data_IF_411509113554
#
_entry.id   IF_411509113554
#
_cell.length_a   1.000
_cell.length_b   1.000
_cell.length_c   1.000
_cell.angle_alpha   90.00
_cell.angle_beta   90.00
_cell.angle_gamma   90.00
#
_symmetry.space_group_name_H-M   'P 1'
#
loop_
_entity.id
_entity.type
_entity.pdbx_description
1 polymer ?
#
# COMPACT_ATOMS: atom_id res chain seq x y z
N UNK A 1 -3.95 -10.92 9.16
CA UNK A 1 -4.37 -11.55 7.49
C UNK A 1 -5.01 -10.09 6.78
N UNK A 2 -4.59 -10.04 5.94
CA UNK A 2 -5.04 -8.72 4.63
C UNK A 2 -6.40 -8.60 4.72
N UNK A 3 -7.21 -8.25 4.87
CA UNK A 3 -8.68 -8.31 4.34
C UNK A 3 -8.62 -7.68 3.33
N UNK A 4 -9.03 -8.58 2.51
CA UNK A 4 -9.52 -8.46 0.96
C UNK A 4 -10.03 -7.03 0.56
N UNK A 5 -10.21 -6.77 -0.56
CA UNK A 5 -10.66 -5.50 -1.29
C UNK A 5 -10.43 -3.79 -0.60
N UNK A 6 -9.24 -3.83 -0.02
CA UNK A 6 -8.66 -2.77 0.39
C UNK A 6 -8.37 -1.50 -0.46
N UNK A 7 -8.51 -0.14 0.03
CA UNK A 7 -7.64 0.40 -1.31
C UNK A 7 -6.26 0.35 -1.73
N UNK A 8 -6.55 0.72 -2.93
CA UNK A 8 -4.62 -0.05 -3.87
C UNK A 8 -3.95 1.51 -3.28
N UNK A 9 -2.77 0.62 -3.37
CA UNK A 9 -1.35 1.63 -3.35
C UNK A 9 -1.64 3.08 -4.70
N UNK A 10 -0.49 3.68 -4.63
CA UNK A 10 -0.21 4.69 -6.20
C UNK A 10 -0.07 3.53 -7.50
N UNK A 11 -0.11 2.44 -6.89
CA UNK A 11 -0.05 1.04 -8.24
C UNK A 11 -1.19 0.64 -8.60
N UNK A 12 -2.34 1.56 -8.10
CA UNK A 12 -3.37 0.61 -8.26
C UNK A 12 -3.88 -1.06 -8.12
N UNK A 13 -3.18 -1.68 -7.50
CA UNK A 13 -3.64 -3.54 -7.25
C UNK A 13 -4.16 -3.45 -5.90
N UNK A 14 -5.33 -3.98 -5.89
CA UNK A 14 -5.92 -4.50 -5.40
C UNK A 14 -5.25 -5.66 -4.08
N UNK A 15 -5.38 -5.78 -2.92
CA UNK A 15 -4.78 -6.94 -2.24
C UNK A 15 -5.26 -7.97 -2.61
N UNK A 16 -6.64 -8.04 -3.01
CA UNK A 16 -7.43 -9.20 -3.66
C UNK A 16 -6.58 -9.93 -4.19
N UNK A 17 -6.12 -9.32 -5.50
CA UNK A 17 -4.94 -10.04 -6.08
C UNK A 17 -3.87 -10.82 -5.50
N UNK A 18 -3.04 -10.84 -4.15
CA UNK A 18 -2.35 -11.54 -3.54
C UNK A 18 -2.62 -12.64 -3.03
N UNK A 19 -4.09 -12.50 -2.81
CA UNK A 19 -4.85 -13.76 -2.20
C UNK A 19 -5.92 -14.77 -3.04
N UNK A 20 -5.92 -13.89 -4.11
CA UNK A 20 -6.43 -14.86 -5.09
C UNK A 20 -6.02 -15.61 -5.97
N UNK A 21 -4.58 -15.50 -6.78
CA UNK A 21 -3.88 -15.38 -7.48
C UNK A 21 -2.33 -15.79 -6.88
N UNK A 22 -2.59 -16.56 -5.51
CA UNK A 22 -1.48 -16.67 -4.73
C UNK A 22 -0.51 -17.66 -5.07
N UNK A 23 -0.99 -18.48 -5.80
CA UNK A 23 -0.26 -19.86 -6.26
C UNK A 23 0.64 -19.33 -7.67
N UNK A 24 -0.44 -18.55 -8.88
CA UNK A 24 1.12 -18.01 -9.36
C UNK A 24 1.79 -17.07 -9.24
N UNK A 25 1.64 -16.29 -8.35
CA UNK A 25 2.31 -15.38 -7.68
C UNK A 25 3.59 -15.71 -6.42
N UNK A 26 3.44 -16.63 -5.91
CA UNK A 26 4.36 -16.88 -4.49
C UNK A 26 5.76 -17.01 -5.15
N UNK A 27 6.30 -17.92 -6.39
CA UNK A 27 7.40 -18.31 -6.67
C UNK A 27 7.65 -16.81 -7.15
N UNK A 28 7.10 -15.76 -7.97
CA UNK A 28 7.85 -14.58 -8.45
C UNK A 28 8.32 -13.93 -7.32
N UNK A 29 7.15 -13.70 -6.26
CA UNK A 29 7.11 -12.66 -5.46
C UNK A 29 8.47 -13.01 -4.15
N UNK A 30 8.67 -14.10 -4.25
CA UNK A 30 9.87 -15.09 -3.12
C UNK A 30 11.11 -14.28 -3.91
N UNK A 31 11.22 -14.87 -5.34
CA UNK A 31 12.19 -14.40 -6.28
C UNK A 31 12.60 -12.73 -6.11
N UNK A 32 11.94 -12.28 -6.23
CA UNK A 32 11.70 -10.63 -6.31
C UNK A 32 12.40 -10.35 -4.98
N UNK A 33 11.43 -10.42 -3.62
CA UNK A 33 11.59 -10.43 -2.71
C UNK A 33 13.35 -10.90 -1.86
N UNK A 34 13.74 -11.91 -2.60
CA UNK A 34 15.44 -12.14 -2.13
C UNK A 34 16.49 -11.46 -2.72
N UNK A 35 15.66 -11.31 -3.95
CA UNK A 35 16.90 -9.74 -4.84
C UNK A 35 16.87 -8.55 -4.20
N UNK A 36 15.80 -8.08 -4.00
CA UNK A 36 15.88 -6.88 -2.42
C UNK A 36 17.33 -7.28 -1.74
N UNK A 37 17.07 -8.17 -1.09
CA UNK A 37 17.89 -8.68 -0.05
C UNK A 37 19.23 -8.42 -0.13
N UNK A 38 19.41 -9.27 -1.26
CA UNK A 38 20.95 -10.17 -2.30
C UNK A 38 21.57 -8.60 -2.52
N UNK A 39 20.68 -7.93 -3.28
CA UNK A 39 21.01 -6.59 -4.27
C UNK A 39 21.51 -5.65 -3.09
N UNK A 40 20.71 -5.43 -1.99
CA UNK A 40 20.24 -4.28 -1.42
C UNK A 40 19.83 -3.40 -1.86
N UNK A 41 19.03 -3.42 -2.81
CA UNK A 41 18.26 -2.82 -3.49
C UNK A 41 16.80 -2.88 -3.24
N UNK A 42 16.25 -1.48 -2.51
CA UNK A 42 14.71 -1.39 -2.70
C UNK A 42 14.20 -0.73 -3.39
N UNK A 43 13.21 -1.02 -4.26
CA UNK A 43 12.44 0.09 -5.57
C UNK A 43 12.06 0.95 -5.19
N UNK A 44 12.61 2.25 -5.72
CA UNK A 44 12.13 3.39 -5.32
C UNK A 44 10.08 3.72 -5.08
N UNK A 45 9.68 2.92 -6.46
CA UNK A 45 8.55 2.94 -6.16
C UNK A 45 7.50 2.26 -5.14
N UNK A 46 8.66 1.41 -4.64
CA UNK A 46 8.09 0.23 -3.30
C UNK A 46 8.02 1.48 -2.34
N UNK A 47 8.50 3.23 -2.32
CA UNK A 47 9.27 3.84 -1.01
C UNK A 47 8.41 4.45 -0.73
N UNK A 48 7.35 4.84 -3.02
CA UNK A 48 6.05 5.92 -3.14
C UNK A 48 4.58 5.25 -2.02
N UNK A 49 4.04 6.33 -1.26
CA UNK A 49 2.93 6.17 -1.04
C UNK A 49 2.02 7.39 -1.03
N UNK A 50 0.64 7.12 -1.32
CA UNK A 50 -0.24 8.27 -2.01
C UNK A 50 -1.04 8.81 -0.52
N UNK A 51 -0.93 9.83 -0.02
CA UNK A 51 -1.26 10.68 1.13
C UNK A 51 -3.06 11.14 0.86
N UNK A 52 -3.93 10.79 0.98
CA UNK A 52 -4.88 11.65 1.49
C UNK A 52 -6.14 12.01 2.51
N UNK A 53 -5.89 13.24 2.40
CA UNK A 53 -6.90 13.83 3.71
C UNK A 53 -8.19 13.93 3.27
N UNK A 54 -8.61 12.93 4.24
CA UNK A 54 -9.99 12.94 4.85
C UNK A 54 -10.55 13.91 5.51
N UNK A 55 -11.50 14.53 5.29
CA UNK A 55 -12.38 14.82 6.24
C UNK A 55 -13.12 14.82 7.72
N UNK A 56 -12.67 15.07 8.69
CA UNK A 56 -13.37 14.53 9.85
C UNK A 56 -14.28 15.29 10.20
N UNK A 57 -15.35 13.77 10.44
CA UNK A 57 -16.98 14.43 10.70
C UNK A 57 -17.44 15.38 11.91
N UNK A 58 -18.15 16.62 11.82
CA UNK A 58 -18.48 17.59 13.21
C UNK A 58 -17.45 18.26 13.27
N UNK A 59 -16.50 19.07 12.39
CA UNK A 59 -15.27 19.83 12.68
C UNK A 59 -15.85 21.44 12.52
N UNK A 60 -16.05 22.32 13.62
CA UNK A 60 -16.39 23.38 13.17
C UNK A 60 -15.83 24.63 12.02
N UNK A 61 -14.82 24.35 11.50
CA UNK A 61 -13.50 24.66 10.46
C UNK A 61 -12.85 23.83 9.84
N UNK A 62 -12.62 24.00 8.62
CA UNK A 62 -12.46 22.84 7.65
C UNK A 62 -10.70 23.94 6.96
N UNK A 63 -10.99 25.36 7.62
CA UNK A 63 -9.98 25.41 6.57
C UNK A 63 -8.25 24.90 7.69
N UNK A 64 -8.76 24.40 8.81
CA UNK A 64 -7.92 24.26 9.90
C UNK A 64 -7.31 22.90 9.69
N UNK A 65 -6.10 22.08 9.48
CA UNK A 65 -5.14 21.08 8.90
C UNK A 65 -6.37 20.07 9.88
N UNK A 66 -6.58 20.44 11.44
CA UNK A 66 -6.68 19.44 12.52
C UNK A 66 -8.41 18.92 12.05
N UNK A 67 -8.79 19.68 11.23
CA UNK A 67 -10.34 18.98 10.57
C UNK A 67 -9.83 17.59 9.86
N UNK A 68 -8.82 18.16 9.42
CA UNK A 68 -8.60 16.41 8.42
C UNK A 68 -7.79 15.19 9.11
N UNK A 69 -8.23 13.90 8.62
CA UNK A 69 -7.39 12.86 8.96
C UNK A 69 -6.23 12.30 7.75
N UNK A 70 -5.02 12.10 7.43
CA UNK A 70 -4.51 12.02 6.76
C UNK A 70 -4.76 10.29 6.59
N UNK A 71 -4.81 9.78 5.52
CA UNK A 71 -4.74 8.10 5.49
C UNK A 71 -3.46 8.22 4.03
N UNK A 72 -2.43 7.33 4.45
CA UNK A 72 -1.44 6.88 3.41
C UNK A 72 -1.76 5.40 3.13
N UNK A 73 -1.42 5.61 1.52
CA UNK A 73 -1.90 4.10 1.05
C UNK A 73 -0.80 3.50 0.32
N UNK A 74 0.04 2.81 1.11
CA UNK A 74 1.29 2.09 -0.03
C UNK A 74 0.23 0.90 -0.76
N UNK A 75 1.49 0.55 -1.49
CA UNK A 75 1.61 -0.42 -2.72
C UNK A 75 1.22 -1.73 -1.65
N UNK A 76 -0.11 -2.79 -1.90
CA UNK A 76 0.00 -3.72 -1.29
C UNK A 76 1.02 -4.70 -0.83
N UNK A 77 2.23 -5.00 -2.19
CA UNK A 77 3.43 -6.00 -2.23
C UNK A 77 4.24 -5.68 -1.13
N UNK A 78 4.74 -4.00 -0.99
CA UNK A 78 5.43 -3.55 0.27
C UNK A 78 4.70 -4.23 1.28
N UNK A 79 3.76 -3.91 1.58
CA UNK A 79 2.91 -4.80 2.79
C UNK A 79 3.26 -6.67 3.04
N UNK A 80 3.59 -7.19 1.74
CA UNK A 80 3.70 -8.78 2.17
C UNK A 80 5.80 -8.97 2.30
N UNK A 81 6.51 -8.23 1.57
CA UNK A 81 7.64 -8.51 1.76
C UNK A 81 7.70 -8.28 3.56
#
# INVERSE_FOLDING_TARGET
KMKPYKAAGNDGLSNSIFTHCRECLVHKLTKLFRATFNLKHYPKEWQESLTIALRKDGKPDYSKAKAYQPITLLAAITKIL
#
